data_IF_821967167295
#
_entry.id   IF_821967167295
#
_cell.length_a   1.000
_cell.length_b   1.000
_cell.length_c   1.000
_cell.angle_alpha   90.00
_cell.angle_beta   90.00
_cell.angle_gamma   90.00
#
_symmetry.space_group_name_H-M   'P 1'
#
loop_
_entity.id
_entity.type
_entity.pdbx_description
1 polymer ?
#
# COMPACT_ATOMS: atom_id res chain seq x y z
N UNK A 1 -21.62 -6.76 -20.96
CA UNK A 1 -19.99 -5.96 -20.77
C UNK A 1 -19.62 -6.28 -19.50
N UNK A 2 -18.54 -6.88 -19.55
CA UNK A 2 -17.30 -7.22 -18.48
C UNK A 2 -17.05 -6.07 -18.54
N UNK A 3 -16.79 -5.78 -17.21
CA UNK A 3 -15.74 -4.18 -17.35
C UNK A 3 -14.19 -5.29 -16.68
N UNK A 4 -13.41 -4.92 -17.36
CA UNK A 4 -12.30 -5.66 -17.30
C UNK A 4 -11.28 -5.08 -15.80
N UNK A 5 -11.01 -6.53 -15.29
CA UNK A 5 -9.95 -5.95 -13.86
C UNK A 5 -9.31 -4.91 -13.84
N UNK A 6 -8.76 -4.11 -15.29
CA UNK A 6 -7.64 -3.20 -15.33
C UNK A 6 -8.59 -2.19 -14.77
N UNK A 7 -10.41 -2.11 -15.58
CA UNK A 7 -10.91 -0.77 -15.55
C UNK A 7 -11.35 -0.71 -14.00
N UNK A 8 -11.77 -1.96 -13.43
CA UNK A 8 -11.88 -1.72 -11.45
C UNK A 8 -10.84 -1.64 -10.71
N UNK A 9 -9.22 -1.98 -11.32
CA UNK A 9 -8.03 -1.70 -10.20
C UNK A 9 -7.89 -0.06 -10.66
N UNK A 10 -8.13 0.34 -11.75
CA UNK A 10 -7.60 2.01 -12.30
C UNK A 10 -8.58 2.76 -11.28
N UNK A 11 -10.17 1.99 -11.51
CA UNK A 11 -11.27 3.08 -10.47
C UNK A 11 -10.78 2.85 -8.98
N UNK A 12 -9.90 1.60 -8.32
CA UNK A 12 -9.81 1.78 -7.12
C UNK A 12 -8.65 2.75 -6.54
N UNK A 13 -7.54 2.25 -7.01
CA UNK A 13 -6.41 3.22 -7.60
C UNK A 13 -6.83 5.10 -6.92
N UNK A 14 -7.78 5.18 -7.89
CA UNK A 14 -7.89 6.20 -7.80
C UNK A 14 -8.72 6.75 -6.44
N UNK A 15 -10.25 5.66 -5.94
CA UNK A 15 -9.91 5.86 -4.37
C UNK A 15 -9.28 5.86 -3.39
N UNK A 16 -7.92 4.75 -3.35
CA UNK A 16 -7.01 4.96 -2.64
C UNK A 16 -6.17 6.57 -2.36
N UNK A 17 -5.92 6.79 -3.88
CA UNK A 17 -5.30 8.09 -3.77
C UNK A 17 -6.15 9.43 -3.13
N UNK A 18 -7.33 9.05 -3.03
CA UNK A 18 -8.09 10.19 -2.39
C UNK A 18 -8.56 10.13 -1.16
N UNK A 19 -8.39 8.30 -0.70
CA UNK A 19 -8.57 8.61 0.32
C UNK A 19 -7.34 8.58 1.13
N UNK A 20 -6.13 8.73 0.73
CA UNK A 20 -4.74 9.39 1.21
C UNK A 20 -4.82 10.98 1.53
N UNK A 21 -5.38 10.95 0.15
CA UNK A 21 -5.42 12.73 0.29
C UNK A 21 -6.25 13.38 1.78
N UNK A 22 -7.78 12.64 1.66
CA UNK A 22 -8.56 13.30 2.92
C UNK A 22 -7.63 12.49 3.99
N UNK A 23 -6.95 11.68 4.38
CA UNK A 23 -6.34 11.52 5.49
C UNK A 23 -5.35 12.30 6.06
N UNK A 24 -4.46 13.00 5.04
CA UNK A 24 -3.35 13.88 5.14
C UNK A 24 -3.73 15.33 5.14
N UNK A 25 -5.15 16.10 5.00
CA UNK A 25 -5.46 17.04 5.17
C UNK A 25 -5.63 17.00 6.86
N UNK A 26 -5.14 16.18 8.02
CA UNK A 26 -5.44 15.88 9.23
C UNK A 26 -4.18 16.41 9.76
N UNK A 27 -4.06 17.93 10.79
CA UNK A 27 -2.83 17.54 11.55
C UNK A 27 -1.98 16.42 12.60
N UNK A 28 -0.91 16.17 11.41
CA UNK A 28 -0.22 15.40 12.13
C UNK A 28 -0.35 13.74 11.19
N UNK A 29 -0.83 13.98 10.50
CA UNK A 29 -0.98 12.94 9.31
C UNK A 29 -0.50 12.93 8.12
N UNK A 30 0.86 12.29 8.26
CA UNK A 30 1.49 12.12 6.85
C UNK A 30 1.17 10.43 5.95
N UNK A 31 1.49 10.47 5.20
CA UNK A 31 0.82 9.04 4.00
C UNK A 31 1.43 7.84 4.97
N UNK A 32 2.83 8.47 5.68
CA UNK A 32 2.90 6.54 6.46
C UNK A 32 1.87 6.27 7.29
N UNK A 33 1.59 7.71 8.34
CA UNK A 33 0.83 7.77 9.38
C UNK A 33 -1.38 7.48 8.63
N UNK A 34 -1.38 7.73 7.53
CA UNK A 34 -2.57 7.60 6.97
C UNK A 34 -2.84 5.91 6.22
N UNK A 35 -1.72 5.26 5.92
CA UNK A 35 -1.87 4.76 5.74
C UNK A 35 -2.34 2.91 6.84
N UNK A 36 -1.83 3.45 8.14
CA UNK A 36 -1.73 2.75 8.84
C UNK A 36 -3.45 3.02 9.42
N UNK A 37 -3.95 3.79 9.25
CA UNK A 37 -5.43 4.44 9.66
C UNK A 37 -6.36 3.61 8.30
N UNK A 38 -5.76 3.43 7.15
CA UNK A 38 -6.63 2.16 6.48
C UNK A 38 -6.50 0.82 6.33
N UNK A 39 -5.29 0.70 6.80
CA UNK A 39 -4.82 -1.13 7.23
C UNK A 39 -5.52 -1.53 8.72
N UNK A 40 -5.68 -0.51 9.48
CA UNK A 40 -6.69 -0.64 10.66
C UNK A 40 -8.25 -0.40 10.18
N UNK A 41 -8.44 0.64 9.41
CA UNK A 41 -10.07 0.24 8.87
C UNK A 41 -10.31 -1.15 8.21
N UNK A 42 -9.69 -1.16 7.04
CA UNK A 42 -10.52 -2.47 6.29
C UNK A 42 -8.53 -3.25 5.82
N UNK A 43 -8.28 -3.74 6.83
CA UNK A 43 -6.78 -5.19 6.76
C UNK A 43 -6.67 -5.98 5.65
N UNK A 44 -7.56 -5.83 5.43
CA UNK A 44 -7.67 -7.29 4.15
C UNK A 44 -7.45 -6.50 2.54
N UNK A 45 -7.64 -5.06 2.52
CA UNK A 45 -7.39 -3.98 1.21
C UNK A 45 -5.92 -3.18 1.44
N UNK A 46 -5.92 -2.79 2.55
CA UNK A 46 -4.67 -2.36 3.03
C UNK A 46 -3.27 -2.15 3.44
N UNK A 47 -2.27 -2.15 3.56
CA UNK A 47 -0.82 -2.10 4.49
C UNK A 47 -0.44 -1.13 5.16
N UNK A 48 0.26 -0.79 5.38
CA UNK A 48 0.95 0.62 5.99
C UNK A 48 1.81 0.07 5.31
N UNK A 49 2.64 1.29 5.10
CA UNK A 49 3.71 1.56 4.89
C UNK A 49 4.77 2.29 5.49
N UNK A 50 5.95 1.97 6.03
CA UNK A 50 7.21 2.64 6.29
C UNK A 50 8.02 2.41 5.92
N UNK A 51 9.41 2.83 6.53
CA UNK A 51 11.00 2.33 6.49
C UNK A 51 11.33 1.05 6.80
N UNK A 52 10.28 0.10 7.57
CA UNK A 52 10.58 -0.86 7.73
C UNK A 52 10.05 -2.34 6.81
N UNK A 53 8.52 -2.17 6.82
CA UNK A 53 8.37 -2.86 5.94
C UNK A 53 8.80 -2.51 3.73
N UNK A 54 9.61 -1.65 3.65
CA UNK A 54 9.73 -1.31 2.27
C UNK A 54 11.23 -1.52 2.55
N UNK A 55 11.83 -1.80 3.35
CA UNK A 55 13.03 -2.51 3.29
C UNK A 55 13.50 -3.64 3.52
N UNK A 56 12.27 -4.41 4.32
CA UNK A 56 12.27 -6.06 3.96
C UNK A 56 12.06 -6.28 2.56
N UNK A 57 11.09 -5.65 1.81
CA UNK A 57 10.92 -5.81 0.30
C UNK A 57 12.17 -5.41 -0.56
N UNK A 58 13.12 -4.03 -0.20
CA UNK A 58 13.78 -3.85 -1.18
C UNK A 58 15.01 -5.30 -0.43
N UNK A 59 15.36 -5.52 0.82
CA UNK A 59 16.06 -6.87 0.79
C UNK A 59 15.83 -8.08 -0.07
N UNK A 60 14.62 -8.42 -0.19
CA UNK A 60 14.45 -9.43 -0.77
C UNK A 60 14.09 -9.80 -2.56
N UNK A 61 14.42 -8.13 -3.03
CA UNK A 61 14.46 -7.65 -4.04
C UNK A 61 13.40 -7.47 -4.89
N UNK A 62 11.86 -7.26 -4.16
CA UNK A 62 10.82 -6.93 -4.78
C UNK A 62 10.50 -5.50 -4.39
N UNK A 63 11.29 -4.43 -4.09
CA UNK A 63 11.50 -3.44 -4.15
C UNK A 63 12.91 -3.18 -4.51
N UNK A 64 12.96 -2.22 -5.82
CA UNK A 64 14.07 -1.39 -6.05
C UNK A 64 14.58 -0.76 -5.76
N UNK A 65 13.29 0.33 -5.41
CA UNK A 65 13.83 2.25 -4.99
C UNK A 65 14.15 2.26 -3.71
N UNK A 66 14.74 3.19 -3.02
CA UNK A 66 15.11 3.62 -1.34
C UNK A 66 14.03 4.20 -1.11
N UNK A 67 13.44 4.14 0.26
CA UNK A 67 12.56 4.82 1.22
C UNK A 67 12.20 6.22 0.93
N UNK A 68 11.33 6.62 0.35
CA UNK A 68 11.18 8.44 -0.20
C UNK A 68 11.23 8.99 1.28
N UNK A 69 12.18 10.14 1.03
CA UNK A 69 12.18 11.00 2.02
C UNK A 69 10.93 11.65 2.40
N UNK A 70 10.00 11.64 1.33
CA UNK A 70 8.62 12.23 1.22
C UNK A 70 8.05 11.71 0.87
N UNK A 71 7.41 10.56 1.50
CA UNK A 71 6.46 9.61 0.70
C UNK A 71 4.64 10.19 0.31
N UNK A 72 4.39 9.68 -0.66
CA UNK A 72 3.19 10.36 -1.69
C UNK A 72 2.03 9.24 -2.18
N UNK A 73 1.17 9.50 -2.59
CA UNK A 73 0.39 8.17 -3.83
C UNK A 73 0.58 7.52 -4.32
N UNK A 74 1.65 7.89 -4.89
CA UNK A 74 1.95 7.07 -6.11
C UNK A 74 3.24 6.01 -5.60
N UNK A 75 3.83 6.50 -4.46
CA UNK A 75 5.07 5.45 -3.51
C UNK A 75 4.35 4.60 -2.84
N UNK A 76 3.35 5.18 -2.34
CA UNK A 76 2.30 3.70 -1.38
C UNK A 76 1.24 3.18 -2.76
N UNK A 77 0.78 3.71 -3.86
CA UNK A 77 0.27 2.49 -5.38
C UNK A 77 1.31 1.76 -5.32
N UNK A 78 2.25 2.03 -5.30
CA UNK A 78 3.69 0.61 -5.97
C UNK A 78 3.80 -0.20 -4.71
N UNK A 79 3.91 0.38 -3.57
CA UNK A 79 4.05 -0.26 -2.37
C UNK A 79 2.91 -1.51 -2.16
N UNK A 80 2.04 -1.17 -2.50
CA UNK A 80 0.25 -1.55 -2.07
C UNK A 80 0.61 -2.80 -2.74
N UNK A 81 0.76 -2.88 -4.45
CA UNK A 81 0.81 -3.14 -5.62
C UNK A 81 1.75 -4.63 -5.40
N UNK A 82 3.18 -3.99 -4.62
CA UNK A 82 3.98 -4.74 -4.53
C UNK A 82 3.94 -6.39 -3.28
N UNK A 83 2.99 -5.83 -2.54
CA UNK A 83 2.42 -6.49 -1.26
C UNK A 83 1.66 -7.09 -1.57
N UNK A 84 0.44 -7.02 -2.08
CA UNK A 84 -0.59 -7.91 -3.27
C UNK A 84 0.06 -8.60 -4.02
N UNK A 85 1.12 -8.48 -4.71
CA UNK A 85 2.00 -9.41 -5.48
C UNK A 85 2.09 -10.51 -4.84
N UNK A 86 3.27 -10.07 -3.76
CA UNK A 86 3.67 -10.87 -2.85
C UNK A 86 2.89 -11.91 -2.35
N UNK A 87 1.77 -11.36 -1.41
CA UNK A 87 1.26 -12.35 -0.62
C UNK A 87 0.62 -13.39 -1.47
N UNK A 88 -0.22 -12.57 -3.09
CA UNK A 88 -0.97 -13.60 -3.65
C UNK A 88 0.30 -14.94 -4.26
N UNK A 89 1.94 -14.86 -4.48
CA UNK A 89 2.65 -14.96 -4.82
C UNK A 89 3.01 -16.54 -3.76
N UNK A 90 3.16 -16.09 -2.65
CA UNK A 90 2.83 -16.86 -1.24
C UNK A 90 1.51 -17.54 -1.10
N UNK A 91 0.19 -17.30 -1.68
CA UNK A 91 -0.73 -17.51 -1.31
C UNK A 91 -1.21 -17.04 0.21
N UNK A 92 -0.86 -16.04 0.54
CA UNK A 92 -1.09 -15.49 2.05
C UNK A 92 -1.98 -14.52 1.73
N UNK A 93 -2.78 -13.73 2.82
CA UNK A 93 -3.26 -12.34 2.88
C UNK A 93 -2.41 -11.61 2.96
N UNK A 94 -2.66 -9.91 2.88
CA UNK A 94 -2.02 -9.10 3.14
C UNK A 94 -1.56 -8.96 4.57
N UNK A 95 -2.37 -9.42 5.74
CA UNK A 95 -2.52 -8.88 6.74
C UNK A 95 -1.17 -10.24 7.92
N UNK A 96 -1.12 -11.37 6.85
CA UNK A 96 -0.15 -12.13 7.35
C UNK A 96 1.11 -11.94 6.80
N UNK A 97 1.21 -11.47 5.18
CA UNK A 97 2.51 -10.44 4.82
C UNK A 97 2.65 -9.39 5.78
N UNK A 98 2.32 -8.52 5.93
CA UNK A 98 2.37 -7.26 7.05
C UNK A 98 2.99 -7.74 8.34
N UNK A 99 2.36 -9.15 8.85
CA UNK A 99 3.25 -9.50 10.02
C UNK A 99 4.66 -10.26 9.62
N UNK A 100 4.82 -10.91 8.43
CA UNK A 100 6.16 -11.87 8.24
C UNK A 100 7.52 -10.22 7.81
N UNK A 101 6.91 -9.45 7.49
CA UNK A 101 7.60 -7.93 6.81
C UNK A 101 8.37 -7.57 8.22
#
# INVERSE_FOLDING_TARGET
MDLSAETVDAMAAGYETRKLERLTELRGVDVPVATAFLQFLEPERYSVMSDREWSALRTYGELSQSYPTAPGPAAYDRYLETCRTVADWCGWDLQTLYRAL
#
